data_IF_102204809702
#
_entry.id   IF_102204809702
#
_cell.length_a   1.000
_cell.length_b   1.000
_cell.length_c   1.000
_cell.angle_alpha   90.00
_cell.angle_beta   90.00
_cell.angle_gamma   90.00
#
_symmetry.space_group_name_H-M   'P 1'
#
loop_
_entity.id
_entity.type
_entity.pdbx_description
1 polymer ?
#
# COMPACT_ATOMS: atom_id res chain seq x y z
N UNK A 1 9.55 47.45 16.47
CA UNK A 1 9.06 46.18 17.19
C UNK A 1 7.32 45.63 16.48
N UNK A 2 6.40 46.24 15.72
CA UNK A 2 5.16 45.29 15.63
C UNK A 2 5.68 44.60 14.26
N UNK A 3 6.41 45.01 13.74
CA UNK A 3 6.48 44.35 12.12
C UNK A 3 7.18 43.29 12.45
N UNK A 4 7.80 43.17 13.28
CA UNK A 4 9.25 41.71 13.69
C UNK A 4 8.04 40.23 14.04
N UNK A 5 6.87 41.09 15.06
CA UNK A 5 6.59 39.92 15.82
C UNK A 5 5.21 39.70 14.54
N UNK A 6 4.60 40.01 13.79
CA UNK A 6 4.00 39.75 12.75
C UNK A 6 4.75 38.50 11.70
N UNK A 7 5.80 38.59 11.62
CA UNK A 7 6.78 37.25 10.54
C UNK A 7 7.07 36.69 11.27
N UNK A 8 7.18 36.51 12.52
CA UNK A 8 7.81 35.16 13.13
C UNK A 8 6.52 34.54 13.65
N UNK A 9 4.94 34.90 13.50
CA UNK A 9 3.57 34.53 13.74
C UNK A 9 3.27 33.79 12.46
N UNK A 10 3.55 34.30 11.30
CA UNK A 10 3.02 33.91 9.90
C UNK A 10 4.32 32.34 9.77
N UNK A 11 5.57 32.70 10.15
CA UNK A 11 6.12 31.56 10.21
C UNK A 11 6.00 30.29 10.96
N UNK A 12 5.42 30.60 12.61
CA UNK A 12 4.94 29.49 13.36
C UNK A 12 3.57 28.91 12.49
N UNK A 13 2.85 29.62 11.88
CA UNK A 13 1.24 29.12 11.68
C UNK A 13 1.64 28.00 10.50
N UNK A 14 2.69 28.23 9.41
CA UNK A 14 3.47 27.44 8.27
C UNK A 14 4.06 26.71 9.13
N UNK A 15 4.77 26.10 10.00
CA UNK A 15 5.07 25.16 10.53
C UNK A 15 3.77 24.23 11.08
N UNK A 16 2.82 24.85 11.25
CA UNK A 16 1.63 23.67 12.07
C UNK A 16 1.16 23.37 11.30
N UNK A 17 0.50 23.90 10.10
CA UNK A 17 0.06 23.48 8.89
C UNK A 17 0.98 22.48 8.04
N UNK A 18 2.03 22.34 7.79
CA UNK A 18 2.93 21.19 7.56
C UNK A 18 3.00 20.31 8.66
N UNK A 19 3.47 20.03 9.69
CA UNK A 19 3.48 18.80 10.82
C UNK A 19 2.14 18.48 10.83
N UNK A 20 1.03 19.35 10.67
CA UNK A 20 -0.37 18.36 10.35
C UNK A 20 -0.57 17.82 9.34
N UNK A 21 0.10 17.96 7.67
CA UNK A 21 -0.66 17.23 6.84
C UNK A 21 0.93 15.85 7.03
N UNK A 22 1.68 15.80 7.77
CA UNK A 22 2.55 14.60 7.81
C UNK A 22 2.21 13.95 8.95
N UNK A 23 1.23 13.98 9.56
CA UNK A 23 0.56 13.40 11.06
C UNK A 23 -0.35 12.95 10.70
N UNK A 24 -0.96 13.08 9.57
CA UNK A 24 -2.32 12.31 9.28
C UNK A 24 -2.13 11.15 8.06
N UNK A 25 -1.53 10.58 9.05
CA UNK A 25 -1.42 8.73 8.35
C UNK A 25 -3.00 8.40 8.42
N UNK A 26 -3.66 8.22 7.25
CA UNK A 26 -4.81 7.49 7.56
C UNK A 26 -4.84 6.64 8.78
N UNK A 27 -5.64 7.08 9.71
CA UNK A 27 -6.48 5.76 11.02
C UNK A 27 -6.91 4.33 10.29
N UNK A 28 -6.17 4.07 8.83
CA UNK A 28 -6.91 2.78 8.53
C UNK A 28 -5.91 1.97 8.23
N UNK A 29 -4.98 2.87 7.44
CA UNK A 29 -3.33 2.58 6.50
C UNK A 29 -3.34 1.17 7.31
N UNK A 30 -2.73 0.08 5.98
CA UNK A 30 -2.40 -0.81 6.48
C UNK A 30 -0.82 -1.32 5.90
N UNK A 31 -0.26 0.07 5.25
CA UNK A 31 0.50 -0.14 5.13
C UNK A 31 0.78 1.50 4.67
N UNK A 32 2.47 2.00 4.18
CA UNK A 32 2.74 3.76 3.84
C UNK A 32 4.19 3.05 2.40
N UNK A 33 3.81 4.26 1.66
CA UNK A 33 4.77 4.29 0.56
C UNK A 33 6.25 4.21 1.46
N UNK A 34 6.97 3.37 0.75
CA UNK A 34 8.56 3.33 0.98
C UNK A 34 9.24 4.11 -0.15
N UNK A 35 9.98 5.47 0.16
CA UNK A 35 10.82 5.88 -0.86
C UNK A 35 12.40 5.37 -1.19
N UNK A 36 12.16 4.91 -2.50
CA UNK A 36 13.56 4.36 -2.94
C UNK A 36 13.30 2.85 -3.38
N UNK A 37 12.28 2.44 -3.43
CA UNK A 37 12.00 1.32 -3.74
C UNK A 37 11.71 1.17 -5.14
N UNK A 38 12.64 1.53 -6.12
CA UNK A 38 12.58 1.92 -7.35
C UNK A 38 11.18 2.12 -8.33
N UNK A 39 11.52 1.98 -9.68
CA UNK A 39 10.22 3.26 -10.68
C UNK A 39 9.40 2.29 -11.50
N UNK A 40 9.83 0.54 -11.38
CA UNK A 40 8.62 -0.48 -11.59
C UNK A 40 7.01 0.25 -11.61
N UNK A 41 6.52 -0.22 -12.28
CA UNK A 41 5.02 0.30 -12.30
C UNK A 41 4.41 -1.21 -13.45
N UNK A 42 3.16 -1.36 -12.57
CA UNK A 42 2.46 -2.23 -13.77
C UNK A 42 0.88 -1.80 -13.31
N UNK A 43 0.39 -1.15 -14.71
CA UNK A 43 -0.49 -0.74 -14.72
C UNK A 43 -1.86 -1.68 -14.16
N UNK A 44 -2.89 -1.35 -13.60
CA UNK A 44 -3.92 -2.29 -13.08
C UNK A 44 -5.62 -1.54 -13.20
N UNK A 45 -6.30 -1.91 -13.53
CA UNK A 45 -7.79 -1.43 -13.75
C UNK A 45 -7.69 -0.96 -12.33
N UNK A 46 -7.65 0.56 -12.19
CA UNK A 46 -8.21 1.16 -10.74
C UNK A 46 -8.42 2.80 -11.23
N UNK A 47 -9.43 3.74 -11.00
CA UNK A 47 -9.09 5.11 -10.84
C UNK A 47 -8.56 5.69 -9.44
N UNK A 48 -8.16 4.97 -8.61
CA UNK A 48 -7.09 5.10 -7.55
C UNK A 48 -5.95 5.31 -7.72
N UNK A 49 -5.09 6.31 -8.09
CA UNK A 49 -3.57 6.81 -8.52
C UNK A 49 -3.06 6.08 -6.72
N UNK A 50 -3.22 6.07 -5.54
CA UNK A 50 -3.08 5.67 -4.34
C UNK A 50 -2.84 3.79 -4.68
N UNK A 51 -3.70 3.46 -4.77
CA UNK A 51 -4.01 2.00 -5.33
C UNK A 51 -3.09 1.41 -5.88
N UNK A 52 -2.78 2.04 -6.95
CA UNK A 52 -1.88 1.86 -8.11
C UNK A 52 -0.42 2.21 -7.73
N UNK A 53 -0.43 2.82 -6.37
CA UNK A 53 1.11 3.11 -6.25
C UNK A 53 1.08 2.31 -5.33
N UNK A 54 0.59 1.60 -4.18
CA UNK A 54 0.83 0.60 -3.35
C UNK A 54 0.70 -0.73 -4.22
N UNK A 55 -0.08 -0.97 -4.94
CA UNK A 55 0.10 -2.10 -5.81
C UNK A 55 1.44 -2.18 -6.39
N UNK A 56 2.10 -1.26 -7.17
CA UNK A 56 3.80 -1.02 -7.55
C UNK A 56 4.23 -1.53 -6.47
N UNK A 57 4.21 -0.95 -5.39
CA UNK A 57 4.84 -1.07 -4.16
C UNK A 57 5.28 -2.36 -3.80
N UNK A 58 3.86 -3.64 -3.82
CA UNK A 58 3.46 -4.58 -3.27
C UNK A 58 4.65 -5.26 -4.37
N UNK A 59 4.45 -4.80 -5.86
CA UNK A 59 4.83 -6.14 -6.63
C UNK A 59 6.62 -6.00 -6.38
N UNK A 60 7.08 -4.98 -6.58
CA UNK A 60 8.70 -4.36 -6.17
C UNK A 60 8.92 -5.00 -4.91
N UNK A 61 8.27 -5.22 -3.88
CA UNK A 61 8.85 -6.10 -2.63
C UNK A 61 8.79 -7.35 -2.69
N UNK A 62 7.49 -7.79 -3.53
CA UNK A 62 7.46 -9.11 -4.00
C UNK A 62 9.11 -9.86 -4.82
N UNK A 63 9.30 -9.28 -5.59
CA UNK A 63 10.52 -9.38 -6.24
C UNK A 63 12.11 -9.25 -5.26
N UNK A 64 11.46 -8.12 -4.55
CA UNK A 64 12.56 -8.01 -3.51
C UNK A 64 12.56 -9.24 -2.12
N UNK A 65 11.58 -10.06 -2.52
CA UNK A 65 11.41 -11.24 -1.38
C UNK A 65 10.96 -10.90 -0.27
N UNK A 66 10.05 -9.00 0.55
CA UNK A 66 9.56 -8.25 1.39
C UNK A 66 7.80 -9.17 1.24
N UNK A 67 7.95 -10.06 1.10
CA UNK A 67 6.24 -10.35 1.11
C UNK A 67 5.34 -10.30 2.20
N UNK A 68 5.80 -10.02 3.73
CA UNK A 68 4.74 -9.33 4.72
C UNK A 68 4.08 -7.78 4.04
N UNK A 69 5.47 -6.95 4.05
CA UNK A 69 5.11 -5.66 3.28
C UNK A 69 4.50 -5.74 1.89
N UNK A 70 5.20 -6.45 0.63
CA UNK A 70 4.09 -7.09 -0.20
C UNK A 70 3.14 -7.37 -0.08
N UNK A 71 2.36 -8.24 0.54
CA UNK A 71 0.88 -8.37 1.29
C UNK A 71 0.56 -7.27 1.57
N UNK A 72 1.05 -6.58 2.63
CA UNK A 72 0.57 -5.42 3.10
C UNK A 72 0.34 -4.01 2.57
N UNK A 73 0.89 -4.18 0.98
CA UNK A 73 0.78 -3.05 0.07
C UNK A 73 -0.54 -3.19 -0.72
N UNK A 74 -0.40 -5.19 -0.83
CA UNK A 74 -1.44 -5.19 -1.78
C UNK A 74 -2.81 -5.06 -1.46
N UNK A 75 -3.15 -5.17 0.19
CA UNK A 75 -4.24 -5.41 1.29
C UNK A 75 -4.60 -3.79 1.32
N UNK A 76 -3.45 -2.92 1.62
CA UNK A 76 -3.65 -1.10 0.83
C UNK A 76 -4.17 -0.85 -0.07
N UNK A 77 -3.69 -1.16 -1.37
CA UNK A 77 -4.49 -1.22 -2.45
C UNK A 77 -5.47 -1.50 -2.93
N UNK A 78 -6.61 -2.59 -2.27
CA UNK A 78 -7.43 -3.20 -2.10
C UNK A 78 -8.24 -2.37 -1.00
N UNK A 79 -7.59 -1.97 -0.41
CA UNK A 79 -8.78 -0.97 0.60
C UNK A 79 -9.06 -0.06 0.46
N UNK A 80 -8.17 0.87 -0.73
CA UNK A 80 -8.09 2.06 -1.53
C UNK A 80 -9.10 1.69 -2.53
N UNK A 81 -8.98 0.68 -3.03
CA UNK A 81 -10.12 0.63 -4.20
C UNK A 81 -10.30 -1.00 -4.26
N UNK A 82 -11.34 -1.39 -3.85
CA UNK A 82 -12.36 -2.70 -3.00
C UNK A 82 -12.53 -3.64 -4.42
N UNK A 83 -12.73 -2.61 -5.71
CA UNK A 83 -13.14 -3.34 -7.02
C UNK A 83 -12.22 -4.03 -7.67
N UNK A 84 -11.39 -3.53 -7.20
CA UNK A 84 -9.90 -3.73 -8.35
C UNK A 84 -9.44 -5.32 -7.99
N UNK A 85 -9.46 -6.13 -8.94
CA UNK A 85 -9.40 -7.83 -8.87
C UNK A 85 -7.44 -7.70 -8.72
N UNK A 86 -6.84 -6.82 -9.12
CA UNK A 86 -5.10 -7.19 -9.22
C UNK A 86 -4.73 -6.86 -7.89
N UNK A 87 -5.23 -6.07 -7.16
CA UNK A 87 -4.49 -6.24 -5.30
C UNK A 87 -4.85 -7.47 -4.71
N UNK A 88 -6.01 -8.17 -5.04
CA UNK A 88 -6.21 -9.59 -4.18
C UNK A 88 -5.79 -10.50 -5.25
N UNK A 89 -4.73 -10.74 -6.45
CA UNK A 89 -4.15 -11.54 -7.30
C UNK A 89 -3.06 -11.20 -6.48
N UNK A 90 -2.43 -9.71 -6.10
CA UNK A 90 -1.15 -9.67 -5.77
C UNK A 90 -0.85 -10.44 -4.33
N UNK A 91 -1.56 -9.80 -3.20
CA UNK A 91 -1.93 -11.05 -2.24
C UNK A 91 -1.58 -12.35 -2.21
N UNK A 92 -2.63 -12.87 -3.16
CA UNK A 92 -2.33 -14.51 -3.44
C UNK A 92 -0.94 -14.89 -4.20
N UNK A 93 -0.10 -14.07 -5.07
CA UNK A 93 1.07 -14.30 -5.33
C UNK A 93 2.35 -14.58 -4.09
N UNK A 94 2.20 -13.23 -3.27
CA UNK A 94 2.73 -12.93 -2.44
C UNK A 94 2.63 -13.79 -1.21
N UNK A 95 1.43 -14.47 -0.95
CA UNK A 95 1.45 -15.75 0.06
C UNK A 95 1.37 -16.80 -0.44
N UNK A 96 1.31 -16.86 -1.78
CA UNK A 96 1.68 -18.58 -2.50
C UNK A 96 3.33 -19.68 -2.21
N UNK A 97 3.51 -20.55 -2.37
CA UNK A 97 4.57 -21.60 -2.23
C UNK A 97 5.87 -21.03 -2.94
N UNK A 98 6.36 -20.27 -2.07
CA UNK A 98 7.53 -19.34 -2.51
C UNK A 98 8.28 -20.49 -2.06
N UNK A 99 9.86 -20.97 -2.41
CA UNK A 99 11.35 -21.29 -1.70
C UNK A 99 11.78 -20.60 -0.80
N UNK A 100 11.17 -19.19 -0.98
CA UNK A 100 11.90 -18.45 -0.06
C UNK A 100 10.83 -17.59 0.75
N UNK A 101 9.45 -18.38 1.26
CA UNK A 101 8.21 -17.96 1.78
C UNK A 101 8.86 -18.63 3.29
N UNK A 102 9.62 -18.55 3.74
CA UNK A 102 10.41 -18.93 5.49
C UNK A 102 10.47 -17.90 5.97
N UNK A 103 9.67 -17.13 6.13
CA UNK A 103 10.24 -15.28 6.74
C UNK A 103 8.65 -15.15 7.83
N UNK A 104 9.25 -14.85 8.97
CA UNK A 104 8.28 -14.66 9.70
C UNK A 104 7.48 -13.32 9.08
N UNK A 105 6.37 -13.36 9.54
CA UNK A 105 5.47 -12.18 9.45
C UNK A 105 4.03 -12.69 7.93
N UNK A 106 4.31 -13.79 7.53
CA UNK A 106 3.26 -14.34 6.85
C UNK A 106 2.46 -14.79 7.47
N UNK A 107 0.75 -14.80 6.80
CA UNK A 107 -0.26 -15.31 7.55
C UNK A 107 0.08 -16.31 8.65
N UNK A 108 -0.49 -17.40 9.05
CA UNK A 108 -0.31 -18.31 10.03
C UNK A 108 -0.72 -19.48 8.79
N UNK A 109 -1.64 -19.43 7.88
CA UNK A 109 -2.14 -20.44 6.63
C UNK A 109 -2.12 -19.59 5.63
N UNK A 110 -0.80 -19.53 4.82
CA UNK A 110 -0.51 -18.70 3.53
C UNK A 110 -1.20 -19.38 2.47
N UNK A 111 -1.32 -20.90 2.60
CA UNK A 111 -2.21 -21.46 1.23
C UNK A 111 -3.81 -21.21 1.18
N UNK A 112 -3.88 -20.87 2.38
CA UNK A 112 -5.51 -20.69 2.78
C UNK A 112 -5.85 -18.90 2.42
N UNK A 113 -5.30 -18.50 2.64
CA UNK A 113 -5.36 -17.03 2.62
C UNK A 113 -4.93 -16.60 1.17
N UNK A 114 -3.69 -17.07 0.18
CA UNK A 114 -3.33 -17.12 -0.88
C UNK A 114 -5.05 -17.18 -1.69
N UNK A 115 -5.58 -18.74 -1.47
CA UNK A 115 -6.64 -19.36 -2.00
C UNK A 115 -7.99 -18.27 -1.78
N UNK A 116 -8.12 -17.87 -0.55
CA UNK A 116 -9.11 -16.94 -0.48
C UNK A 116 -8.71 -15.53 -1.59
N UNK A 117 -7.42 -14.78 -1.38
CA UNK A 117 -7.62 -14.07 -2.21
C UNK A 117 -7.61 -14.12 -3.55
N UNK A 118 -7.31 -14.79 -4.33
CA UNK A 118 -7.16 -15.84 -5.55
C UNK A 118 -8.82 -15.81 -6.13
N UNK A 119 -9.40 -16.32 -5.09
CA UNK A 119 -10.95 -16.45 -5.51
C UNK A 119 -12.04 -15.24 -5.70
N UNK A 120 -11.06 -14.14 -4.69
CA UNK A 120 -12.27 -13.02 -4.43
C UNK A 120 -11.26 -11.83 -5.69
N UNK A 121 -10.51 -11.94 -6.21
CA UNK A 121 -9.86 -11.57 -7.92
C UNK A 121 -10.52 -12.12 -8.69
N UNK A 122 -10.99 -13.11 -8.80
CA UNK A 122 -11.47 -14.23 -9.93
C UNK A 122 -13.37 -13.60 -9.60
N UNK A 123 -13.81 -13.26 -8.39
CA UNK A 123 -14.91 -12.71 -8.68
C UNK A 123 -15.59 -11.30 -8.80
N UNK A 124 -14.16 -10.27 -8.41
CA UNK A 124 -13.81 -9.31 -8.86
C UNK A 124 -13.86 -9.16 -10.58
N UNK A 125 -13.03 -10.10 -10.82
CA UNK A 125 -12.83 -9.79 -12.62
C UNK A 125 -14.10 -10.40 -13.58
N UNK A 126 -14.87 -11.19 -12.74
CA UNK A 126 -16.10 -11.55 -13.38
C UNK A 126 -17.34 -10.60 -13.57
N UNK A 127 -17.78 -9.80 -12.46
CA UNK A 127 -18.13 -8.94 -12.40
C UNK A 127 -17.88 -7.69 -12.86
N UNK A 128 -17.18 -6.77 -14.04
CA UNK A 128 -16.01 -5.85 -14.51
C UNK A 128 -16.42 -5.73 -15.54
#
# INVERSE_FOLDING_TARGET
MRRLIALFGAAFLLINVFSKAYAQGDEGALAIIVPGGGTYSRPITTDSEEAQAFFDQGIRMAWGFYFPESIASYQEAARLDPDSPMPHWGIAHAAGPNPNSRYQGLPDDPQGAGLAAIRRAMELADNG
#
